data_IF_402747390287
#
_entry.id   IF_402747390287
#
_cell.length_a   1.000
_cell.length_b   1.000
_cell.length_c   1.000
_cell.angle_alpha   90.00
_cell.angle_beta   90.00
_cell.angle_gamma   90.00
#
_symmetry.space_group_name_H-M   'P 1'
#
loop_
_entity.id
_entity.type
_entity.pdbx_description
1 polymer ?
#
# COMPACT_ATOMS: atom_id res chain seq x y z
N UNK A 1 0.13 2.84 -28.25
CA UNK A 1 -0.85 1.15 -28.00
C UNK A 1 -0.81 1.93 -26.35
N UNK A 2 -2.42 2.02 -25.84
CA UNK A 2 -2.51 2.50 -24.71
C UNK A 2 -2.53 1.27 -24.03
N UNK A 3 -1.93 1.35 -22.93
CA UNK A 3 -2.21 0.00 -21.79
C UNK A 3 -3.52 0.18 -21.02
N UNK A 4 -4.18 -0.37 -21.21
CA UNK A 4 -5.63 -0.48 -19.88
C UNK A 4 -4.98 -0.36 -18.50
N UNK A 5 -5.87 0.86 -18.08
CA UNK A 5 -5.73 0.37 -16.58
C UNK A 5 -6.45 -0.61 -15.88
N UNK A 6 -5.91 -1.07 -15.07
CA UNK A 6 -6.65 -1.97 -14.03
C UNK A 6 -8.00 -1.39 -13.72
N UNK A 7 -8.68 -2.36 -13.47
CA UNK A 7 -9.71 -1.93 -12.43
C UNK A 7 -9.58 -1.45 -11.21
N UNK A 8 -10.38 -0.67 -10.64
CA UNK A 8 -10.69 -0.24 -9.08
C UNK A 8 -11.87 -0.40 -8.77
N UNK A 9 -11.69 -1.20 -7.44
CA UNK A 9 -12.66 -1.42 -6.79
C UNK A 9 -12.32 -1.86 -5.68
N UNK A 10 -13.57 -0.99 -4.76
CA UNK A 10 -13.83 -0.31 -3.30
C UNK A 10 -14.78 -1.16 -2.60
N UNK A 11 -15.13 -1.40 -1.27
CA UNK A 11 -15.62 -1.92 -0.45
C UNK A 11 -16.27 -0.55 -0.22
N UNK A 12 -18.04 -0.14 0.04
CA UNK A 12 -18.83 0.89 0.14
C UNK A 12 -18.40 1.95 0.77
N UNK A 13 -17.86 1.54 2.27
CA UNK A 13 -17.33 2.40 3.14
C UNK A 13 -16.07 3.07 2.97
N UNK A 14 -15.28 2.37 2.11
CA UNK A 14 -14.00 2.69 1.47
C UNK A 14 -14.40 3.98 0.37
N UNK A 15 -15.41 3.68 -0.19
CA UNK A 15 -15.97 4.58 -1.53
C UNK A 15 -16.57 5.59 -1.06
N UNK A 16 -17.26 5.75 0.06
CA UNK A 16 -17.64 6.75 0.77
C UNK A 16 -16.73 7.82 1.63
N UNK A 17 -16.12 7.03 2.06
CA UNK A 17 -14.92 7.87 2.85
C UNK A 17 -14.29 8.45 1.38
N UNK A 18 -13.54 7.82 0.52
CA UNK A 18 -12.89 8.22 -0.11
C UNK A 18 -13.29 9.26 -1.33
N UNK A 19 -15.01 9.17 -1.48
CA UNK A 19 -15.17 10.62 -2.07
C UNK A 19 -15.44 11.75 -1.38
N UNK A 20 -15.80 11.74 0.74
CA UNK A 20 -15.54 12.89 1.04
C UNK A 20 -14.27 13.17 0.78
N UNK A 21 -13.08 12.60 1.31
CA UNK A 21 -11.59 13.07 1.04
C UNK A 21 -11.46 13.84 -0.45
N UNK A 22 -11.62 13.20 -1.46
CA UNK A 22 -11.42 13.62 -2.65
C UNK A 22 -12.25 15.07 -2.82
N UNK A 23 -13.53 15.73 -2.51
CA UNK A 23 -14.03 16.85 -2.50
C UNK A 23 -13.04 18.03 -1.62
N UNK A 24 -12.41 17.70 -0.58
CA UNK A 24 -11.85 18.13 0.66
C UNK A 24 -10.02 18.59 -0.12
N UNK A 25 -9.97 17.58 -0.60
CA UNK A 25 -8.79 17.80 -1.16
C UNK A 25 -8.57 18.32 -2.66
N UNK A 26 -10.03 18.38 -3.21
CA UNK A 26 -9.96 19.35 -4.65
C UNK A 26 -9.78 21.01 -3.80
N UNK A 27 -10.78 21.27 -3.00
CA UNK A 27 -11.07 22.96 -2.30
C UNK A 27 -9.95 22.86 -1.78
N UNK A 28 -9.03 22.26 -0.85
CA UNK A 28 -7.10 22.46 -0.80
C UNK A 28 -6.11 22.49 -1.99
N UNK A 29 -6.94 22.54 -2.92
CA UNK A 29 -6.05 22.51 -4.23
C UNK A 29 -5.39 21.17 -3.98
N UNK A 30 -4.94 20.18 -3.48
CA UNK A 30 -3.74 19.05 -3.16
C UNK A 30 -3.49 18.37 -4.52
N UNK A 31 -2.30 18.62 -4.64
CA UNK A 31 -1.71 17.94 -6.07
C UNK A 31 -1.93 16.32 -6.26
N UNK A 32 -2.73 15.54 -5.46
CA UNK A 32 -2.57 14.15 -5.47
C UNK A 32 -4.82 14.49 -5.90
N UNK A 33 -5.25 15.71 -5.50
CA UNK A 33 -6.57 15.50 -5.79
C UNK A 33 -6.96 14.97 -7.36
N UNK A 34 -6.94 15.42 -8.36
CA UNK A 34 -7.11 15.21 -9.39
C UNK A 34 -7.05 13.45 -10.20
N UNK A 35 -5.83 13.33 -9.59
CA UNK A 35 -5.60 11.85 -9.62
C UNK A 35 -6.85 10.91 -9.15
N UNK A 36 -6.72 11.09 -7.16
CA UNK A 36 -7.57 10.01 -6.53
C UNK A 36 -8.81 10.19 -7.07
N UNK A 37 -9.33 11.56 -7.85
CA UNK A 37 -10.90 11.88 -8.60
C UNK A 37 -10.99 11.11 -9.50
N UNK A 38 -10.03 10.69 -10.23
CA UNK A 38 -10.05 10.13 -11.48
C UNK A 38 -10.40 8.93 -10.95
N UNK A 39 -9.36 8.04 -10.12
CA UNK A 39 -9.43 6.60 -9.20
C UNK A 39 -10.84 6.42 -8.91
N UNK A 40 -11.74 6.99 -8.34
CA UNK A 40 -12.76 7.02 -7.30
C UNK A 40 -13.77 7.15 -8.78
N UNK A 41 -14.04 7.58 -9.71
CA UNK A 41 -14.74 8.29 -10.78
C UNK A 41 -14.99 6.92 -11.50
N UNK A 42 -14.16 6.12 -11.82
CA UNK A 42 -13.87 4.90 -12.44
C UNK A 42 -14.20 3.61 -11.43
N UNK A 43 -14.10 3.50 -10.08
CA UNK A 43 -13.99 2.74 -9.38
C UNK A 43 -15.44 2.06 -9.14
N UNK A 44 -15.83 0.81 -8.53
CA UNK A 44 -16.76 0.03 -8.65
C UNK A 44 -17.07 -0.14 -7.44
N UNK A 45 -18.23 -0.19 -6.69
CA UNK A 45 -18.39 -0.13 -5.04
C UNK A 45 -19.18 -1.62 -4.84
N UNK A 46 -18.61 -2.05 -4.27
CA UNK A 46 -18.55 -3.79 -3.92
C UNK A 46 -18.72 -3.76 -2.65
N UNK A 47 -19.89 -5.18 -2.11
CA UNK A 47 -19.53 -5.37 -0.85
C UNK A 47 -17.69 -5.83 0.25
N UNK A 48 -17.60 -5.47 1.59
CA UNK A 48 -16.60 -5.56 1.84
C UNK A 48 -15.86 -7.09 1.72
N UNK A 49 -16.79 -8.15 1.60
CA UNK A 49 -16.17 -9.41 1.43
C UNK A 49 -15.47 -9.82 0.20
N UNK A 50 -15.87 -9.41 -0.38
CA UNK A 50 -15.38 -9.40 -2.11
C UNK A 50 -13.61 -8.52 -2.30
N UNK A 51 -13.59 -7.63 -1.08
CA UNK A 51 -12.04 -7.32 -1.37
C UNK A 51 -10.98 -8.12 -0.36
N UNK A 52 -11.87 -8.80 0.29
CA UNK A 52 -10.93 -9.32 1.19
C UNK A 52 -9.21 -9.78 1.21
N UNK A 53 -8.91 -10.52 0.33
CA UNK A 53 -8.09 -11.70 -0.04
C UNK A 53 -7.22 -10.66 -1.28
N UNK A 54 -7.54 -9.79 -1.98
CA UNK A 54 -6.93 -9.42 -3.15
C UNK A 54 -6.94 -8.11 -3.54
N UNK A 55 -7.76 -6.82 -3.04
CA UNK A 55 -8.26 -6.00 -3.27
C UNK A 55 -7.32 -5.00 -2.45
N UNK A 56 -6.60 -4.31 -2.51
CA UNK A 56 -5.46 -3.00 -2.18
C UNK A 56 -6.94 -2.54 -0.93
N UNK A 57 -7.10 -2.21 0.26
CA UNK A 57 -8.03 -1.71 0.33
C UNK A 57 -7.73 -0.67 1.79
N UNK A 58 -8.46 0.63 2.51
CA UNK A 58 -8.02 0.99 3.59
C UNK A 58 -7.87 0.65 4.95
N UNK A 59 -6.69 1.07 5.81
CA UNK A 59 -6.86 0.16 6.89
C UNK A 59 -6.02 -1.12 6.71
N UNK A 60 -5.84 -1.51 5.94
CA UNK A 60 -5.05 -3.30 5.58
C UNK A 60 -3.43 -2.74 4.70
N UNK A 61 -3.04 -3.48 4.99
CA UNK A 61 -1.54 -3.67 5.01
C UNK A 61 -1.16 -4.06 4.02
N UNK A 62 -0.47 -3.22 2.59
CA UNK A 62 0.52 -3.48 1.12
C UNK A 62 1.68 -3.99 1.13
N UNK A 63 1.93 -4.40 0.23
CA UNK A 63 3.35 -4.83 -0.44
C UNK A 63 3.13 -4.68 -1.27
N UNK A 64 4.45 -3.52 -1.96
CA UNK A 64 3.81 -3.26 -3.25
C UNK A 64 5.53 -2.81 -4.05
N UNK A 65 6.21 -3.34 -5.21
CA UNK A 65 7.13 -2.32 -5.77
C UNK A 65 7.14 -1.65 -6.75
N UNK A 66 7.80 -0.69 -6.48
CA UNK A 66 8.02 0.71 -7.21
C UNK A 66 8.91 0.69 -8.12
N UNK A 67 8.02 0.50 -9.78
CA UNK A 67 9.00 0.58 -10.89
C UNK A 67 10.21 -1.01 -10.48
N UNK A 68 11.18 -1.44 -10.33
CA UNK A 68 11.90 -2.49 -10.24
C UNK A 68 13.36 -2.60 -8.85
N UNK A 69 12.29 -1.36 -8.32
CA UNK A 69 12.74 -1.00 -6.94
C UNK A 69 12.40 -2.23 -6.04
N UNK A 70 13.03 -2.22 -4.50
CA UNK A 70 12.52 -2.76 -3.48
C UNK A 70 11.40 -3.05 -3.09
N UNK A 71 11.12 -4.28 -2.59
CA UNK A 71 9.67 -4.14 -2.14
C UNK A 71 9.08 -3.54 -0.62
N UNK A 72 8.51 -2.80 -0.29
CA UNK A 72 7.93 -2.52 0.86
C UNK A 72 6.45 -2.84 1.34
N UNK A 73 6.60 -2.56 2.57
CA UNK A 73 5.00 -2.65 2.94
C UNK A 73 4.53 -1.71 3.98
N UNK A 74 3.47 -1.17 3.87
CA UNK A 74 2.40 -0.15 4.43
C UNK A 74 1.35 -0.51 4.69
N UNK A 75 0.71 0.11 5.58
CA UNK A 75 -0.70 0.12 5.74
C UNK A 75 -1.00 1.28 5.04
N UNK A 76 -2.02 0.97 4.15
CA UNK A 76 -2.92 2.22 3.52
C UNK A 76 -3.68 2.75 4.40
N UNK A 77 -3.62 4.09 4.65
CA UNK A 77 -4.44 4.68 5.24
C UNK A 77 -4.84 6.81 4.76
N UNK A 78 -6.24 6.97 5.44
CA UNK A 78 -6.60 8.45 5.00
C UNK A 78 -5.68 8.99 5.88
N UNK A 79 -5.47 10.14 5.14
CA UNK A 79 -4.46 10.91 5.34
C UNK A 79 -4.74 11.94 7.19
N UNK A 80 -6.29 11.80 7.42
CA UNK A 80 -6.12 11.85 9.13
C UNK A 80 -5.98 10.66 10.01
N UNK A 81 -5.46 9.43 9.63
CA UNK A 81 -4.62 8.89 10.48
C UNK A 81 -3.47 8.40 9.96
N UNK A 82 -2.37 9.26 9.09
CA UNK A 82 -1.46 8.95 9.05
C UNK A 82 -0.51 9.69 9.85
N UNK A 83 0.19 8.91 10.57
CA UNK A 83 1.40 8.97 11.77
C UNK A 83 3.02 9.03 11.35
N UNK A 84 3.09 8.09 10.24
CA UNK A 84 4.37 7.31 10.53
C UNK A 84 4.28 6.90 8.87
N UNK A 85 5.31 7.24 8.39
CA UNK A 85 5.93 7.01 6.81
C UNK A 85 6.57 5.45 7.10
N UNK A 86 6.98 5.21 7.98
CA UNK A 86 7.55 4.03 8.15
C UNK A 86 6.58 2.74 8.06
N UNK A 87 5.65 2.65 8.41
CA UNK A 87 5.03 1.85 8.57
C UNK A 87 3.24 2.16 7.73
N UNK A 88 2.94 3.37 7.33
CA UNK A 88 1.91 3.62 6.59
C UNK A 88 1.70 4.25 5.30
N UNK A 89 1.19 4.73 4.49
CA UNK A 89 1.16 4.83 3.33
C UNK A 89 -0.13 6.33 3.07
N UNK A 90 -0.09 7.41 2.48
CA UNK A 90 -1.11 7.98 2.65
C UNK A 90 -1.71 7.38 1.32
N UNK A 91 -3.66 7.69 1.71
CA UNK A 91 -4.26 7.50 0.56
C UNK A 91 -4.20 8.41 -0.58
N UNK A 92 -3.93 9.82 0.02
CA UNK A 92 -3.63 10.58 -0.83
C UNK A 92 -2.10 11.20 -1.27
N UNK A 93 -1.58 10.39 -1.33
CA UNK A 93 0.25 10.10 -2.00
C UNK A 93 -0.07 9.74 -3.13
N UNK A 94 0.64 10.12 -4.25
CA UNK A 94 0.66 9.31 -5.63
C UNK A 94 0.74 8.10 -5.73
N UNK A 95 1.65 7.56 -4.73
CA UNK A 95 1.32 6.06 -4.59
C UNK A 95 0.46 5.06 -3.98
N UNK A 96 -0.09 5.71 -3.19
CA UNK A 96 -1.28 5.25 -2.11
C UNK A 96 -2.65 5.36 -2.98
N UNK A 97 -2.87 6.80 -3.96
CA UNK A 97 -4.09 6.32 -5.18
C UNK A 97 -3.79 5.90 -5.99
N UNK A 98 -2.52 5.68 -6.30
CA UNK A 98 -2.34 4.04 -7.41
C UNK A 98 -2.69 3.25 -7.31
N UNK A 99 -2.18 2.40 -5.75
CA UNK A 99 -2.46 1.23 -5.10
C UNK A 99 -3.93 0.80 -4.49
N UNK A 100 -4.77 2.10 -4.48
CA UNK A 100 -6.45 1.89 -3.84
C UNK A 100 -7.20 1.44 -4.99
N UNK A 101 -7.77 0.14 -4.17
CA UNK A 101 -8.58 -0.54 -5.28
C UNK A 101 -8.20 -1.73 -6.16
N UNK A 102 -7.10 -1.20 -6.42
CA UNK A 102 -6.62 -2.67 -7.39
C UNK A 102 -6.07 -4.27 -7.15
N UNK A 103 -6.33 -4.97 -7.77
CA UNK A 103 -6.11 -6.09 -7.36
C UNK A 103 -4.59 -6.92 -7.34
N UNK A 104 -4.49 -7.39 -6.29
CA UNK A 104 -2.96 -7.93 -6.06
C UNK A 104 -2.34 -8.65 -7.62
N UNK A 105 -0.99 -8.59 -8.01
CA UNK A 105 -0.55 -8.56 -9.61
C UNK A 105 -1.03 -7.67 -10.70
N UNK A 106 -1.68 -6.27 -9.94
CA UNK A 106 -2.31 -5.46 -11.16
C UNK A 106 -1.06 -4.53 -10.97
N UNK A 107 -0.71 -4.10 -12.59
CA UNK A 107 0.56 -2.44 -12.13
C UNK A 107 -0.69 -1.51 -12.98
N UNK A 108 -0.53 -0.63 -11.86
CA UNK A 108 -0.97 0.91 -12.25
C UNK A 108 0.21 1.83 -12.52
N UNK A 109 0.33 2.95 -13.40
CA UNK A 109 1.13 3.58 -13.84
C UNK A 109 0.63 5.22 -13.23
N UNK A 110 1.61 6.07 -12.85
CA UNK A 110 0.82 7.02 -11.88
C UNK A 110 2.61 7.88 -12.08
N UNK A 111 2.31 9.47 -12.01
CA UNK A 111 3.30 10.69 -11.93
C UNK A 111 3.24 10.81 -10.18
N UNK A 112 4.47 10.86 -10.22
CA UNK A 112 4.55 11.59 -9.04
C UNK A 112 4.69 13.10 -9.07
N UNK A 113 4.76 13.76 -7.95
CA UNK A 113 4.30 14.99 -8.00
C UNK A 113 4.99 16.03 -8.89
N UNK A 114 6.11 15.86 -8.84
CA UNK A 114 7.85 16.14 -9.72
C UNK A 114 7.22 15.82 -11.21
N UNK A 115 5.99 15.02 -11.56
CA UNK A 115 5.54 14.90 -12.85
C UNK A 115 6.86 13.85 -13.53
N UNK A 116 7.44 12.82 -12.48
CA UNK A 116 8.26 11.95 -13.15
C UNK A 116 6.95 10.53 -13.29
N UNK A 117 7.16 9.41 -14.27
CA UNK A 117 6.81 8.42 -14.48
C UNK A 117 7.17 7.30 -13.50
N UNK A 118 5.98 6.62 -13.13
CA UNK A 118 5.98 5.46 -12.40
C UNK A 118 5.31 4.59 -12.69
N UNK A 119 5.36 3.07 -12.19
CA UNK A 119 4.81 2.26 -12.33
C UNK A 119 4.80 1.41 -10.71
N UNK A 120 3.66 1.26 -10.05
CA UNK A 120 3.56 0.65 -8.94
C UNK A 120 2.65 -1.24 -9.15
N UNK A 121 3.37 -1.79 -8.58
CA UNK A 121 2.79 -3.29 -8.89
C UNK A 121 2.65 -3.54 -7.65
N UNK A 122 1.15 -4.13 -7.23
CA UNK A 122 0.46 -4.87 -5.85
C UNK A 122 0.98 -6.25 -5.92
N UNK A 123 1.19 -6.70 -4.31
CA UNK A 123 2.32 -7.79 -4.32
C UNK A 123 1.85 -8.33 -3.17
N UNK A 124 1.32 -7.83 -2.51
CA UNK A 124 0.41 -8.81 -1.61
C UNK A 124 -0.68 -7.51 -0.69
N UNK A 125 -1.71 -7.71 -0.78
CA UNK A 125 -2.37 -7.22 0.88
C UNK A 125 -2.55 -7.91 2.21
N UNK A 126 -1.24 -9.12 2.61
CA UNK A 126 -1.37 -9.76 3.65
C UNK A 126 0.07 -8.91 4.70
N UNK A 127 -0.43 -8.46 6.05
CA UNK A 127 0.69 -8.39 6.90
C UNK A 127 2.19 -8.60 6.31
N UNK A 128 2.93 -8.11 6.52
CA UNK A 128 4.20 -8.66 6.46
C UNK A 128 4.51 -9.87 6.99
N UNK A 129 5.15 -11.27 6.84
CA UNK A 129 5.84 -12.29 7.13
C UNK A 129 6.88 -11.48 8.05
N UNK A 130 6.23 -11.30 9.25
CA UNK A 130 8.05 -11.39 10.23
C UNK A 130 8.78 -11.84 10.00
N UNK A 131 9.41 -12.14 9.31
CA UNK A 131 10.97 -12.86 9.17
C UNK A 131 11.08 -12.13 10.49
N UNK A 132 11.07 -13.30 11.28
CA UNK A 132 11.66 -13.18 12.71
C UNK A 132 13.33 -13.38 11.78
N UNK A 133 13.43 -12.47 11.50
CA UNK A 133 14.62 -12.47 10.97
C UNK A 133 15.71 -12.33 11.82
N UNK A 134 15.67 -13.06 11.89
CA UNK A 134 17.01 -13.38 12.18
C UNK A 134 18.28 -13.20 11.27
N UNK A 135 17.48 -11.94 11.44
CA UNK A 135 18.69 -11.73 11.02
C UNK A 135 18.85 -10.58 11.79
N UNK A 136 18.21 -10.65 12.97
CA UNK A 136 18.41 -10.24 12.82
C UNK A 136 19.09 -9.95 13.69
N UNK A 137 18.44 -10.41 13.88
CA UNK A 137 18.92 -11.18 14.00
C UNK A 137 19.28 -11.94 13.81
N UNK A 138 20.00 -11.69 13.40
CA UNK A 138 20.02 -12.37 13.43
C UNK A 138 20.52 -12.37 13.68
N UNK A 139 20.06 -12.04 13.88
CA UNK A 139 20.74 -12.43 13.89
C UNK A 139 19.88 -12.40 14.81
N UNK A 140 19.87 -12.05 15.24
CA UNK A 140 19.36 -13.39 15.18
C UNK A 140 18.27 -13.94 15.11
N UNK A 141 18.88 -13.61 15.16
CA UNK A 141 18.37 -14.18 14.70
C UNK A 141 18.12 -14.78 15.11
N UNK A 142 18.68 -14.40 15.15
CA UNK A 142 17.75 -15.62 15.44
C UNK A 142 17.74 -15.96 15.66
N UNK A 143 18.27 -15.78 15.90
CA UNK A 143 17.63 -16.15 16.39
C UNK A 143 17.15 -16.51 16.58
N UNK A 144 16.90 -16.38 17.78
CA UNK A 144 17.14 -16.77 17.92
C UNK A 144 16.62 -17.25 18.06
N UNK A 145 17.36 -16.84 18.22
CA UNK A 145 17.40 -17.33 17.95
C UNK A 145 17.34 -17.61 18.59
N UNK A 146 17.37 -16.76 18.58
CA UNK A 146 17.55 -17.68 19.11
C UNK A 146 17.53 -17.67 19.52
N UNK A 147 18.28 -16.91 20.02
CA UNK A 147 18.15 -17.25 20.23
C UNK A 147 18.24 -17.43 20.54
N UNK A 148 18.43 -17.07 20.54
CA UNK A 148 18.74 -17.67 20.71
C UNK A 148 18.84 -18.25 20.83
N UNK A 149 19.33 -17.48 21.42
CA UNK A 149 20.06 -18.02 21.35
C UNK A 149 19.72 -18.11 21.07
N UNK A 150 20.25 -18.14 20.25
CA UNK A 150 20.69 -18.45 20.18
C UNK A 150 20.85 -18.68 20.55
N UNK A 151 21.46 -17.85 20.90
CA UNK A 151 22.69 -18.61 20.84
C UNK A 151 22.26 -18.67 20.50
N UNK A 152 22.94 -18.20 20.98
CA UNK A 152 23.51 -18.76 20.47
C UNK A 152 23.31 -18.96 20.59
N UNK A 153 24.63 -18.30 21.21
CA UNK A 153 24.64 -18.38 20.56
C UNK A 153 24.40 -18.49 20.47
N UNK A 154 25.08 -18.28 20.79
CA UNK A 154 25.92 -18.22 20.07
C UNK A 154 25.02 -18.43 19.81
N UNK A 155 25.67 -17.20 20.03
CA UNK A 155 25.20 -17.61 19.68
C UNK A 155 25.24 -18.11 19.52
N UNK A 156 26.10 -16.74 19.74
CA UNK A 156 26.29 -17.27 19.40
C UNK A 156 25.66 -17.03 19.21
N UNK A 157 25.91 -16.41 19.70
CA UNK A 157 25.88 -16.67 19.22
C UNK A 157 25.90 -17.27 18.90
#
# INVERSE_FOLDING_TARGET
MSMALPPVILPKPDYARLERLVRRAWSDQHPTARFLLSEIRRARAVDDSVCRDEIVTLNRWVTYRLDLGRYESRILVHPEDYVSSERQLSVLSPVGTALIGIKVGDRMPYLSIEGAFHVVLAVSVNPPMKIVSFAQNARRVHINIEDESFDPGPQAS
#
